data_IF_275357861435
#
_entry.id   IF_275357861435
#
_cell.length_a   1.000
_cell.length_b   1.000
_cell.length_c   1.000
_cell.angle_alpha   90.00
_cell.angle_beta   90.00
_cell.angle_gamma   90.00
#
_symmetry.space_group_name_H-M   'P 1'
#
loop_
_entity.id
_entity.type
_entity.pdbx_description
1 polymer ?
#
# COMPACT_ATOMS: atom_id res chain seq x y z
N UNK A 1 -38.78 42.05 -24.12
CA UNK A 1 -38.18 40.66 -24.52
C UNK A 1 -36.40 41.01 -23.70
N UNK A 2 -36.09 40.68 -22.38
CA UNK A 2 -34.74 40.99 -22.34
C UNK A 2 -34.40 39.48 -21.48
N UNK A 3 -34.96 39.06 -21.29
CA UNK A 3 -34.57 37.78 -20.51
C UNK A 3 -34.30 36.74 -21.40
N UNK A 4 -33.05 37.14 -22.18
CA UNK A 4 -32.52 35.73 -23.39
C UNK A 4 -30.94 35.77 -23.54
N UNK A 5 -30.39 36.71 -23.04
CA UNK A 5 -29.17 36.37 -23.10
C UNK A 5 -27.98 36.32 -22.15
N UNK A 6 -28.55 36.84 -21.36
CA UNK A 6 -27.49 36.74 -19.39
C UNK A 6 -28.04 35.62 -19.10
N UNK A 7 -29.36 35.10 -19.15
CA UNK A 7 -29.62 33.42 -18.04
C UNK A 7 -28.30 32.33 -19.11
N UNK A 8 -28.94 32.03 -20.65
CA UNK A 8 -27.96 31.13 -21.24
C UNK A 8 -26.58 31.35 -20.76
N UNK A 9 -25.84 32.52 -20.67
CA UNK A 9 -24.35 32.59 -20.57
C UNK A 9 -23.96 32.20 -18.92
N UNK A 10 -25.25 32.35 -18.02
CA UNK A 10 -25.17 31.73 -16.72
C UNK A 10 -24.88 29.94 -16.78
N UNK A 11 -25.92 29.40 -17.25
CA UNK A 11 -26.20 28.24 -17.76
C UNK A 11 -24.87 27.51 -18.56
N UNK A 12 -24.73 28.15 -19.20
CA UNK A 12 -23.05 27.92 -19.86
C UNK A 12 -22.38 27.66 -19.22
N UNK A 13 -22.05 28.32 -18.07
CA UNK A 13 -20.97 28.86 -16.90
C UNK A 13 -20.94 27.41 -16.17
N UNK A 14 -22.28 26.91 -15.58
CA UNK A 14 -22.51 26.16 -14.72
C UNK A 14 -21.99 24.38 -15.14
N UNK A 15 -22.36 24.39 -16.36
CA UNK A 15 -22.14 23.05 -17.67
C UNK A 15 -20.85 22.80 -17.25
N UNK A 16 -20.10 23.91 -17.20
CA UNK A 16 -18.41 23.36 -18.02
C UNK A 16 -17.81 23.04 -16.97
N UNK A 17 -18.01 23.23 -15.38
CA UNK A 17 -17.59 23.26 -14.20
C UNK A 17 -18.20 21.49 -13.58
N UNK A 18 -18.97 20.99 -14.35
CA UNK A 18 -19.52 19.57 -14.00
C UNK A 18 -18.90 18.71 -14.43
N UNK A 19 -17.65 19.06 -15.53
CA UNK A 19 -16.89 18.13 -16.57
C UNK A 19 -15.22 18.67 -16.20
N UNK A 20 -15.23 18.89 -14.96
CA UNK A 20 -14.21 18.36 -14.24
C UNK A 20 -14.13 17.35 -13.22
N UNK A 21 -14.38 16.00 -13.97
CA UNK A 21 -13.83 14.75 -13.87
C UNK A 21 -12.51 14.93 -13.18
N UNK A 22 -11.83 14.80 -12.02
CA UNK A 22 -10.90 14.32 -11.68
C UNK A 22 -10.57 13.38 -12.43
N UNK A 23 -9.53 13.75 -12.93
CA UNK A 23 -8.84 12.66 -13.35
C UNK A 23 -7.77 12.15 -11.98
N UNK A 24 -8.30 11.04 -11.31
CA UNK A 24 -8.03 10.29 -10.21
C UNK A 24 -6.81 9.60 -11.45
N UNK A 25 -5.75 10.01 -11.06
CA UNK A 25 -4.76 9.36 -11.52
C UNK A 25 -4.19 7.73 -10.87
N UNK A 26 -4.43 6.87 -11.54
CA UNK A 26 -3.92 5.54 -10.95
C UNK A 26 -2.60 5.44 -11.15
N UNK A 27 -2.03 6.36 -10.48
CA UNK A 27 -0.49 6.94 -10.36
C UNK A 27 -0.44 6.57 -8.66
N UNK A 28 0.74 6.12 -8.56
CA UNK A 28 1.11 5.05 -7.17
C UNK A 28 1.45 6.38 -6.04
N UNK A 29 -0.18 6.43 -5.45
CA UNK A 29 0.07 7.49 -4.59
C UNK A 29 0.84 7.49 -3.41
N UNK A 30 1.81 8.61 -2.85
CA UNK A 30 2.26 8.41 -1.19
C UNK A 30 1.81 7.78 -0.47
N UNK A 31 0.30 7.17 0.04
CA UNK A 31 0.18 6.50 0.72
C UNK A 31 0.41 5.19 0.72
N UNK A 32 -0.24 5.17 -0.80
CA UNK A 32 0.12 3.38 -1.37
C UNK A 32 1.60 3.22 -1.14
N UNK A 33 2.52 4.00 -1.38
CA UNK A 33 3.87 3.75 -1.26
C UNK A 33 4.25 3.71 0.17
N UNK A 34 3.56 4.49 0.68
CA UNK A 34 3.95 4.23 2.48
C UNK A 34 3.30 2.71 2.80
N UNK A 35 2.11 2.35 2.92
CA UNK A 35 1.14 1.15 3.09
C UNK A 35 2.14 -0.13 2.44
N UNK A 36 2.59 -0.02 1.36
CA UNK A 36 3.37 -1.54 0.79
C UNK A 36 4.53 -1.22 1.93
N UNK A 37 5.57 0.08 2.01
CA UNK A 37 7.12 -0.03 2.97
C UNK A 37 6.48 -0.43 4.42
N UNK A 38 5.61 0.00 4.97
CA UNK A 38 4.93 -0.74 6.16
C UNK A 38 4.69 -1.92 6.00
N UNK A 39 3.79 -2.78 5.05
CA UNK A 39 3.71 -3.95 5.28
C UNK A 39 4.62 -4.74 5.24
N UNK A 40 5.50 -4.56 3.88
CA UNK A 40 6.71 -5.00 3.53
C UNK A 40 7.62 -5.12 4.90
N UNK A 41 7.98 -4.20 5.70
CA UNK A 41 8.41 -4.04 7.06
C UNK A 41 8.24 -5.15 7.72
N UNK A 42 7.14 -5.22 8.49
CA UNK A 42 6.08 -6.00 8.90
C UNK A 42 6.40 -7.62 8.67
N UNK A 43 6.27 -8.11 7.21
CA UNK A 43 6.56 -8.85 6.84
C UNK A 43 8.31 -9.37 7.19
N UNK A 44 9.21 -8.37 7.15
CA UNK A 44 10.72 -8.67 6.78
C UNK A 44 10.85 -9.42 8.80
N UNK A 45 10.41 -8.40 9.18
CA UNK A 45 9.89 -8.77 10.68
C UNK A 45 9.50 -10.24 11.30
N UNK A 46 8.45 -10.01 10.39
CA UNK A 46 8.03 -12.00 10.53
C UNK A 46 8.66 -13.02 10.18
N UNK A 47 9.35 -12.64 9.34
CA UNK A 47 10.54 -14.16 8.40
C UNK A 47 11.63 -13.62 9.48
N UNK A 48 12.27 -12.52 9.97
CA UNK A 48 13.17 -12.21 10.52
C UNK A 48 13.29 -13.45 11.70
N UNK A 49 11.91 -13.58 12.63
CA UNK A 49 11.79 -14.51 13.64
C UNK A 49 11.88 -15.68 13.03
N UNK A 50 11.38 -16.32 12.25
CA UNK A 50 11.79 -17.69 11.49
C UNK A 50 12.90 -17.98 11.62
N UNK A 51 13.95 -17.14 10.68
CA UNK A 51 15.15 -16.86 10.72
C UNK A 51 15.99 -16.92 11.85
N UNK A 52 15.81 -16.63 12.69
CA UNK A 52 15.96 -16.41 14.10
C UNK A 52 16.57 -17.71 14.71
N UNK A 53 14.84 -18.24 14.76
CA UNK A 53 14.33 -19.35 15.60
C UNK A 53 15.12 -20.52 14.83
N UNK A 54 15.18 -21.05 13.68
CA UNK A 54 15.80 -21.56 12.99
C UNK A 54 17.26 -21.85 13.19
N UNK A 55 17.98 -21.17 13.33
CA UNK A 55 19.24 -21.14 13.63
C UNK A 55 19.39 -20.80 15.11
N UNK A 56 18.98 -19.94 16.08
CA UNK A 56 19.37 -20.01 17.53
C UNK A 56 18.35 -20.87 18.64
N UNK A 57 17.79 -21.67 17.75
CA UNK A 57 16.60 -22.25 18.93
C UNK A 57 16.71 -22.26 20.38
N UNK A 58 16.14 -20.94 20.71
CA UNK A 58 15.62 -20.29 21.64
C UNK A 58 14.31 -21.45 22.54
N UNK A 59 14.67 -21.99 23.69
CA UNK A 59 13.46 -22.14 24.24
C UNK A 59 12.70 -22.09 24.23
N UNK A 60 11.12 -22.71 23.67
CA UNK A 60 10.03 -22.04 23.42
C UNK A 60 9.78 -21.34 22.32
N UNK A 61 11.07 -20.83 21.36
CA UNK A 61 10.98 -19.75 20.25
C UNK A 61 10.11 -20.51 18.91
N UNK A 62 10.09 -21.66 18.88
CA UNK A 62 9.59 -22.37 17.82
C UNK A 62 7.24 -21.81 18.05
N UNK A 63 7.22 -22.19 19.00
CA UNK A 63 5.98 -21.78 19.39
C UNK A 63 5.49 -20.13 19.19
N UNK A 64 6.44 -19.27 20.22
CA UNK A 64 6.33 -17.96 19.82
C UNK A 64 6.42 -16.93 18.38
N UNK A 65 7.13 -17.83 17.69
CA UNK A 65 6.71 -17.89 15.92
C UNK A 65 5.01 -18.23 15.56
N UNK A 66 5.30 -19.14 15.81
CA UNK A 66 3.40 -19.83 15.14
C UNK A 66 2.59 -18.61 15.62
N UNK A 67 2.57 -18.72 17.47
CA UNK A 67 1.81 -17.25 18.26
C UNK A 67 1.61 -15.83 17.55
N UNK A 68 3.20 -15.43 16.80
CA UNK A 68 2.79 -14.29 16.77
C UNK A 68 2.54 -14.10 15.06
N UNK A 69 2.49 -14.79 14.07
CA UNK A 69 2.19 -15.19 12.93
C UNK A 69 0.53 -15.25 13.17
N UNK A 70 0.07 -16.28 14.02
CA UNK A 70 -1.59 -16.35 14.18
C UNK A 70 -2.16 -14.95 14.56
N UNK A 71 -1.51 -14.21 15.58
CA UNK A 71 -2.14 -12.92 16.15
C UNK A 71 -2.10 -11.98 15.14
N UNK A 72 -1.21 -11.29 14.44
CA UNK A 72 -0.70 -10.86 13.31
C UNK A 72 -1.86 -11.28 12.60
N UNK A 73 -1.96 -12.35 11.96
CA UNK A 73 -3.07 -12.99 10.75
C UNK A 73 -4.21 -13.16 11.39
N UNK A 74 -4.86 -13.02 12.44
CA UNK A 74 -5.91 -12.70 13.26
C UNK A 74 -6.64 -10.85 13.61
N UNK A 75 -4.92 -10.35 13.78
CA UNK A 75 -5.38 -8.62 14.04
C UNK A 75 -5.48 -8.20 12.26
N UNK A 76 -5.42 -8.69 11.15
CA UNK A 76 -5.33 -7.97 9.93
C UNK A 76 -6.74 -8.69 9.52
N UNK A 77 -7.23 -9.53 10.15
CA UNK A 77 -8.88 -10.50 9.73
C UNK A 77 -8.07 -11.62 8.74
N UNK A 78 -6.93 -12.13 8.59
CA UNK A 78 -6.68 -13.14 7.46
C UNK A 78 -6.77 -14.13 8.16
N UNK A 79 -6.12 -15.40 7.81
CA UNK A 79 -5.66 -16.48 7.95
C UNK A 79 -4.19 -15.98 7.40
N UNK A 80 -3.22 -17.21 8.91
CA UNK A 80 -1.89 -17.53 8.46
C UNK A 80 -1.63 -17.85 6.90
N UNK A 81 -1.95 -18.39 6.38
CA UNK A 81 -2.23 -18.47 4.64
C UNK A 81 -1.83 -17.51 3.95
N UNK A 82 -2.87 -16.54 4.23
CA UNK A 82 -3.61 -15.25 3.31
C UNK A 82 -2.13 -14.02 3.96
N UNK A 83 -2.17 -14.39 4.98
CA UNK A 83 -1.16 -13.09 5.71
C UNK A 83 0.44 -13.41 4.95
N UNK A 84 1.03 -14.74 5.16
CA UNK A 84 2.25 -15.28 3.96
C UNK A 84 1.76 -14.63 2.62
N UNK A 85 1.00 -15.31 2.01
CA UNK A 85 0.75 -14.66 0.62
C UNK A 85 1.00 -13.51 0.19
N UNK A 86 0.25 -12.44 1.03
CA UNK A 86 0.09 -10.89 1.11
C UNK A 86 1.74 -10.38 1.26
N UNK A 87 2.47 -11.61 2.56
CA UNK A 87 4.24 -11.12 2.74
C UNK A 87 4.75 -11.32 1.38
N UNK A 88 4.45 -12.39 0.79
CA UNK A 88 5.19 -12.32 -0.52
C UNK A 88 4.79 -11.38 -1.50
N UNK A 89 3.63 -11.16 -2.01
CA UNK A 89 3.30 -10.44 -3.03
C UNK A 89 4.01 -8.56 -2.45
N UNK A 90 3.95 -8.46 -1.79
CA UNK A 90 3.79 -7.09 -0.95
C UNK A 90 5.92 -7.12 -0.53
N UNK A 91 6.07 -7.73 -0.28
CA UNK A 91 7.89 -7.98 -0.80
C UNK A 91 8.28 -7.60 -2.09
N UNK A 92 7.41 -8.32 -3.09
CA UNK A 92 8.21 -8.27 -4.49
C UNK A 92 7.40 -7.13 -4.07
N UNK A 93 6.33 -6.38 -4.79
CA UNK A 93 6.35 -5.22 -4.85
C UNK A 93 6.95 -3.53 -4.12
N UNK A 94 7.32 -3.95 -3.02
CA UNK A 94 8.61 -2.96 -2.21
C UNK A 94 9.96 -3.37 -3.04
N UNK A 95 10.21 -4.36 -3.68
CA UNK A 95 11.59 -4.43 -3.82
C UNK A 95 11.37 -3.79 -5.72
N UNK A 96 10.56 -3.96 -6.43
CA UNK A 96 10.35 -2.94 -7.53
C UNK A 96 10.31 -1.88 -7.19
N UNK A 97 9.49 -1.25 -6.26
CA UNK A 97 9.41 0.19 -5.82
C UNK A 97 11.04 1.50 -5.64
N UNK A 98 11.86 0.37 -4.95
CA UNK A 98 12.90 0.20 -4.08
C UNK A 98 14.26 0.47 -5.36
N UNK A 99 14.04 -0.81 -6.26
CA UNK A 99 14.45 -0.66 -7.56
C UNK A 99 13.98 0.91 -8.59
N UNK A 100 13.27 0.84 -9.16
CA UNK A 100 12.63 1.99 -9.42
C UNK A 100 13.35 3.09 -8.67
N UNK A 101 13.30 3.20 -7.64
CA UNK A 101 13.66 4.55 -6.98
C UNK A 101 15.41 4.66 -6.91
N UNK A 102 16.02 3.31 -7.22
CA UNK A 102 17.47 3.94 -7.26
C UNK A 102 17.95 4.14 -8.71
N UNK A 103 16.83 3.98 -10.22
CA UNK A 103 17.21 4.06 -11.04
C UNK A 103 17.12 5.63 -11.16
N UNK A 104 16.23 6.18 -10.45
CA UNK A 104 15.90 7.87 -10.66
C UNK A 104 17.22 8.27 -10.63
N UNK A 105 17.48 9.28 -11.24
CA UNK A 105 18.36 10.35 -11.62
C UNK A 105 18.28 11.34 -10.31
N UNK A 106 19.61 11.35 -9.09
CA UNK A 106 19.43 12.43 -8.13
C UNK A 106 19.53 13.36 -8.99
N UNK A 107 18.35 14.15 -8.92
CA UNK A 107 18.80 16.08 -8.79
C UNK A 107 20.03 16.32 -7.90
N UNK A 108 21.29 16.20 -8.05
CA UNK A 108 21.90 17.32 -7.34
C UNK A 108 21.97 18.57 -7.33
#
# INVERSE_FOLDING_TARGET
MIVSRNVAVCLALTLGALNASVARDDDLSARGLLSVAKMAGACGILDSMIRLQSTTKLPGGDDFVVRMWTVEAARLGMTVQQLSDTCNRTVEAYNRLWAAGEELPTKK
#
